data_IF_227038364922
#
_entry.id   IF_227038364922
#
_cell.length_a   1.000
_cell.length_b   1.000
_cell.length_c   1.000
_cell.angle_alpha   90.00
_cell.angle_beta   90.00
_cell.angle_gamma   90.00
#
_symmetry.space_group_name_H-M   'P 1'
#
loop_
_entity.id
_entity.type
_entity.pdbx_description
1 polymer ?
#
# COMPACT_ATOMS: atom_id res chain seq x y z
N UNK A 1 -7.51 6.47 12.10
CA UNK A 1 -7.19 4.96 11.32
C UNK A 1 -6.23 3.92 12.48
N UNK A 2 -5.24 4.64 13.31
CA UNK A 2 -4.69 4.13 14.44
C UNK A 2 -3.87 2.60 13.55
N UNK A 3 -3.95 2.76 12.25
CA UNK A 3 -2.49 1.75 11.96
C UNK A 3 -1.53 1.73 12.32
N UNK A 4 -0.74 0.10 12.37
CA UNK A 4 0.77 -0.03 12.65
C UNK A 4 1.10 0.12 11.38
N UNK A 5 3.03 0.60 11.57
CA UNK A 5 3.22 0.93 9.99
C UNK A 5 3.54 0.02 9.17
N UNK A 6 3.47 -1.33 10.32
CA UNK A 6 3.51 -2.41 9.19
C UNK A 6 2.36 -2.85 8.33
N UNK A 7 1.13 -2.85 8.98
CA UNK A 7 0.07 -2.37 8.08
C UNK A 7 0.25 -1.58 7.01
N UNK A 8 0.57 -0.14 7.21
CA UNK A 8 0.58 0.56 6.30
C UNK A 8 1.25 0.45 5.18
N UNK A 9 2.33 -0.39 5.17
CA UNK A 9 3.81 -0.48 4.43
C UNK A 9 3.60 -1.70 3.75
N UNK A 10 1.82 -2.91 4.13
CA UNK A 10 1.45 -4.11 3.46
C UNK A 10 0.32 -3.90 2.65
N UNK A 11 -0.63 -2.56 2.46
CA UNK A 11 -1.49 -2.04 2.19
C UNK A 11 -1.18 -2.04 0.75
N UNK A 12 -2.23 -2.85 -0.08
CA UNK A 12 -2.48 -2.91 -1.54
C UNK A 12 -3.41 -1.77 -2.61
N UNK A 13 -3.32 -2.06 -3.30
CA UNK A 13 -4.45 -1.29 -4.76
C UNK A 13 -5.98 -2.07 -4.26
N UNK A 14 -5.76 -3.71 -3.70
CA UNK A 14 -6.71 -4.19 -4.03
C UNK A 14 -7.52 -4.22 -2.93
N UNK A 15 -6.53 -3.83 -1.93
CA UNK A 15 -7.42 -3.45 -0.51
C UNK A 15 -8.14 -2.24 -0.17
N UNK A 16 -7.85 -0.91 -0.96
CA UNK A 16 -8.62 0.43 -1.28
C UNK A 16 -10.50 -0.01 -2.18
N UNK A 17 -11.00 0.47 -0.97
CA UNK A 17 -12.65 0.35 -2.38
C UNK A 17 -12.95 2.36 -2.04
N UNK A 18 -12.28 2.82 -3.11
CA UNK A 18 -12.66 3.99 -3.32
C UNK A 18 -13.90 4.60 -3.23
N UNK A 19 -14.77 3.78 -3.34
CA UNK A 19 -16.22 4.37 -3.90
C UNK A 19 -17.11 3.94 -2.40
N UNK A 20 -16.48 2.89 -1.57
CA UNK A 20 -17.67 2.96 -0.22
C UNK A 20 -16.18 3.56 0.94
N UNK A 21 -15.38 4.27 0.22
CA UNK A 21 -13.96 5.04 1.01
C UNK A 21 -13.57 4.36 2.65
N UNK A 22 -14.10 3.15 1.97
CA UNK A 22 -12.83 2.04 3.11
C UNK A 22 -11.86 1.67 2.61
N UNK A 23 -10.92 0.43 3.59
CA UNK A 23 -9.77 -0.14 3.27
C UNK A 23 -10.04 -1.08 4.24
N UNK A 24 -9.80 -2.20 3.92
CA UNK A 24 -8.94 -3.94 4.53
C UNK A 24 -8.08 -3.99 5.22
N UNK A 25 -7.24 -3.99 6.08
CA UNK A 25 -6.14 -4.25 6.58
C UNK A 25 -5.63 -6.32 6.22
N UNK A 26 -5.37 -6.43 4.88
CA UNK A 26 -5.36 -7.99 5.16
C UNK A 26 -3.39 -8.12 5.54
N UNK A 27 -2.46 -7.61 4.91
CA UNK A 27 -1.93 -7.51 5.16
C UNK A 27 -0.55 -7.12 6.27
N UNK A 28 0.56 -7.64 6.17
CA UNK A 28 1.69 -6.35 6.79
C UNK A 28 2.60 -6.67 6.33
N UNK A 29 3.76 -5.69 6.04
CA UNK A 29 5.04 -6.03 5.64
C UNK A 29 5.84 -4.95 6.35
N UNK A 30 7.19 -5.69 6.94
CA UNK A 30 7.90 -5.44 8.00
C UNK A 30 9.72 -5.45 7.16
N UNK A 31 10.66 -4.94 7.51
CA UNK A 31 11.84 -5.26 6.67
C UNK A 31 12.45 -5.60 7.81
N UNK A 32 13.13 -6.87 7.97
CA UNK A 32 14.18 -7.73 8.79
C UNK A 32 15.30 -7.47 8.72
N UNK A 33 16.44 -6.73 9.57
CA UNK A 33 17.74 -6.71 9.43
C UNK A 33 18.08 -5.53 8.29
N UNK A 34 17.69 -4.28 8.11
CA UNK A 34 17.89 -3.95 6.18
C UNK A 34 18.23 -4.56 5.69
N UNK A 35 17.82 -5.88 5.73
CA UNK A 35 17.45 -6.49 4.52
C UNK A 35 16.25 -7.68 3.69
N UNK A 36 15.93 -8.20 4.66
CA UNK A 36 14.77 -9.36 4.23
C UNK A 36 13.41 -8.28 4.47
N UNK A 37 12.78 -8.50 2.92
CA UNK A 37 11.38 -7.64 3.67
C UNK A 37 10.50 -8.88 4.00
N UNK A 38 9.67 -8.67 4.74
CA UNK A 38 8.79 -10.28 5.57
C UNK A 38 7.68 -9.85 5.55
N UNK A 39 6.81 -10.28 4.75
CA UNK A 39 5.02 -10.07 4.36
C UNK A 39 4.56 -11.27 5.39
N UNK A 40 2.98 -11.20 6.35
CA UNK A 40 2.33 -11.88 6.85
C UNK A 40 0.86 -11.32 6.49
N UNK A 41 0.24 -12.32 5.94
CA UNK A 41 -1.69 -12.25 6.46
C UNK A 41 -1.89 -11.48 7.82
N UNK A 42 -2.69 -11.00 8.08
CA UNK A 42 -3.50 -10.75 9.50
C UNK A 42 -3.64 -12.14 10.25
N UNK A 43 -3.19 -12.08 10.98
CA UNK A 43 -3.56 -13.38 11.61
C UNK A 43 -5.17 -13.14 12.47
N UNK A 44 -5.78 -13.48 11.73
CA UNK A 44 -7.21 -13.61 12.29
C UNK A 44 -7.90 -12.59 11.26
N UNK A 45 -9.55 -13.24 10.91
CA UNK A 45 -10.81 -12.21 10.38
C UNK A 45 -11.17 -11.20 11.21
N UNK A 46 -10.38 -11.57 12.47
CA UNK A 46 -10.48 -10.29 13.36
C UNK A 46 -10.02 -9.10 13.32
N UNK A 47 -9.06 -8.73 12.37
CA UNK A 47 -7.80 -7.86 11.37
C UNK A 47 -8.94 -7.61 10.39
N UNK A 48 -9.42 -8.38 9.61
CA UNK A 48 -10.48 -7.96 8.49
C UNK A 48 -11.38 -7.14 8.79
N UNK A 49 -11.45 -5.83 8.64
CA UNK A 49 -12.89 -5.15 9.28
C UNK A 49 -12.41 -3.93 8.07
N UNK A 50 -13.64 -3.48 7.61
CA UNK A 50 -13.25 -2.19 6.93
C UNK A 50 -13.00 -1.01 7.85
N UNK A 51 -12.06 -0.22 7.50
CA UNK A 51 -11.64 1.04 8.26
C UNK A 51 -12.28 1.79 7.01
N UNK A 52 -13.21 3.11 7.87
CA UNK A 52 -13.29 4.35 7.07
C UNK A 52 -11.91 5.04 6.82
N UNK A 53 -12.08 5.24 5.36
CA UNK A 53 -11.38 6.34 4.59
C UNK A 53 -11.71 7.66 5.04
N UNK A 54 -10.91 8.61 5.53
CA UNK A 54 -10.82 9.99 5.85
C UNK A 54 -10.87 10.68 4.71
N UNK A 55 -11.62 11.62 4.34
CA UNK A 55 -11.68 12.40 2.40
C UNK A 55 -10.43 12.97 2.67
N UNK A 56 -9.49 13.10 3.21
CA UNK A 56 -7.96 13.60 2.96
C UNK A 56 -7.45 12.65 2.88
N UNK A 57 -7.12 11.19 3.28
CA UNK A 57 -6.19 10.46 2.80
C UNK A 57 -6.65 10.05 1.54
N UNK A 58 -8.44 9.78 1.36
CA UNK A 58 -9.28 8.99 0.31
C UNK A 58 -8.55 9.74 -1.04
N UNK A 59 -8.48 11.36 -0.83
CA UNK A 59 -7.99 12.25 -1.76
C UNK A 59 -6.18 12.09 -2.18
N UNK A 60 -5.45 11.73 -1.33
CA UNK A 60 -4.48 11.60 -1.40
C UNK A 60 -3.87 10.07 -2.01
N UNK A 61 -4.85 9.46 -1.77
CA UNK A 61 -4.89 8.16 -2.99
C UNK A 61 -5.26 7.91 -3.98
N UNK A 62 -6.12 8.90 -4.80
CA UNK A 62 -6.40 8.82 -6.00
C UNK A 62 -5.80 9.85 -6.57
N UNK A 63 -4.73 11.22 -6.19
CA UNK A 63 -3.90 11.60 -6.66
C UNK A 63 -2.47 10.81 -6.51
N UNK A 64 -2.09 9.77 -5.72
CA UNK A 64 -1.23 8.67 -5.87
C UNK A 64 -1.22 8.09 -7.34
N UNK A 65 -2.90 7.48 -6.91
CA UNK A 65 -2.92 6.40 -8.28
C UNK A 65 -2.34 6.79 -9.66
N UNK A 66 -2.73 8.52 -9.66
CA UNK A 66 -2.76 8.88 -10.94
C UNK A 66 -1.54 9.34 -11.32
N UNK A 67 -0.68 9.81 -10.56
CA UNK A 67 0.92 9.79 -10.57
C UNK A 67 1.57 8.61 -11.25
N UNK A 68 1.00 7.06 -10.43
CA UNK A 68 1.47 5.71 -10.66
C UNK A 68 1.42 5.56 -12.58
N UNK A 69 -0.26 5.71 -12.81
CA UNK A 69 -0.47 5.92 -14.07
C UNK A 69 0.61 6.66 -14.86
N UNK A 70 0.60 7.59 -14.64
CA UNK A 70 1.35 8.57 -15.48
C UNK A 70 2.71 7.73 -15.67
N UNK A 71 3.53 7.80 -14.63
CA UNK A 71 4.89 6.86 -14.17
C UNK A 71 4.60 5.69 -15.23
N UNK A 72 3.91 4.91 -15.00
CA UNK A 72 4.05 3.60 -15.72
C UNK A 72 3.81 3.98 -17.56
N UNK A 73 2.58 5.18 -17.63
CA UNK A 73 2.53 5.20 -19.07
C UNK A 73 4.03 5.67 -19.91
N UNK A 74 4.91 6.29 -19.20
CA UNK A 74 5.90 7.12 -19.54
C UNK A 74 7.30 6.22 -19.49
N UNK A 75 7.21 4.92 -18.59
CA UNK A 75 8.10 3.86 -18.40
C UNK A 75 8.34 3.06 -19.62
N UNK A 76 6.47 2.97 -20.44
CA UNK A 76 6.62 2.36 -20.88
C UNK A 76 6.51 0.42 -20.84
N UNK A 77 6.80 -0.31 -19.84
CA UNK A 77 6.79 -1.30 -19.81
C UNK A 77 5.55 -1.61 -18.36
N UNK A 78 4.46 -2.66 -18.51
CA UNK A 78 4.17 -2.87 -17.69
C UNK A 78 5.15 -3.76 -16.05
N UNK A 79 5.32 -2.59 -15.37
CA UNK A 79 5.51 -2.96 -13.75
C UNK A 79 4.58 -3.37 -12.96
N UNK A 80 4.01 -4.57 -13.06
CA UNK A 80 3.75 -4.83 -12.00
C UNK A 80 4.75 -4.92 -10.88
N UNK A 81 5.33 -3.54 -10.27
CA UNK A 81 5.54 -3.18 -9.21
C UNK A 81 3.90 -3.46 -8.30
N UNK A 82 4.14 -5.05 -7.59
CA UNK A 82 2.91 -5.37 -6.70
C UNK A 82 2.77 -4.21 -6.16
N UNK A 83 1.02 -4.33 -6.53
CA UNK A 83 0.49 -3.05 -5.83
C UNK A 83 0.63 -1.98 -4.60
N UNK A 84 1.97 -1.77 -3.98
CA UNK A 84 1.91 -1.07 -2.66
C UNK A 84 1.87 0.15 -3.23
N UNK A 85 1.42 0.90 -2.02
CA UNK A 85 0.73 2.15 -1.84
C UNK A 85 1.89 2.85 -1.64
N UNK A 86 3.35 2.26 -1.28
CA UNK A 86 4.58 3.18 -1.24
C UNK A 86 5.83 2.22 -2.55
N UNK A 87 6.30 3.72 -2.86
CA UNK A 87 7.22 3.60 -3.85
C UNK A 87 8.58 2.98 -3.11
N UNK A 88 9.09 2.32 -3.41
CA UNK A 88 10.13 1.66 -3.20
C UNK A 88 11.29 2.39 -3.02
N UNK A 89 11.86 3.41 -2.36
CA UNK A 89 12.81 4.12 -2.47
C UNK A 89 14.04 2.76 -2.48
N UNK A 90 14.93 2.36 -3.41
CA UNK A 90 16.08 1.76 -3.97
C UNK A 90 17.18 2.43 -2.90
N UNK A 91 17.42 2.56 -2.04
CA UNK A 91 19.27 2.89 -1.31
C UNK A 91 19.93 3.30 -2.48
N UNK A 92 20.30 4.46 -2.88
CA UNK A 92 21.76 4.98 -3.70
C UNK A 92 22.90 4.06 -2.49
N UNK A 93 23.36 3.38 -3.09
CA UNK A 93 24.73 3.40 -2.39
C UNK A 93 25.92 3.30 -2.85
N UNK A 94 26.74 4.65 -2.20
CA UNK A 94 27.54 4.61 -2.36
C UNK A 94 29.05 3.64 -2.49
#
# INVERSE_FOLDING_TARGET
MGLRPAEVCGLRWEDVDPENATIVIANTRTMMGNRYVVEKDTKSLAGERDLPLPALVLGALKAFRALQAEETLALGEATTLEAVIKEESVARTD
#
